data_IF_411441497061
#
_entry.id   IF_411441497061
#
_cell.length_a   1.000
_cell.length_b   1.000
_cell.length_c   1.000
_cell.angle_alpha   90.00
_cell.angle_beta   90.00
_cell.angle_gamma   90.00
#
_symmetry.space_group_name_H-M   'P 1'
#
loop_
_entity.id
_entity.type
_entity.pdbx_description
1 polymer ?
#
# COMPACT_ATOMS: atom_id res chain seq x y z
N UNK A 1 4.31 -21.94 -3.58
CA UNK A 1 4.06 -21.03 -3.35
C UNK A 1 4.26 -20.26 -1.96
N UNK A 2 5.38 -20.11 -2.01
CA UNK A 2 5.47 -19.51 -0.85
C UNK A 2 6.25 -18.02 -0.83
N UNK A 3 6.82 -18.42 -2.51
CA UNK A 3 7.73 -17.21 -2.86
C UNK A 3 7.07 -16.54 -3.95
N UNK A 4 5.69 -16.48 -4.07
CA UNK A 4 5.09 -15.55 -5.20
C UNK A 4 4.60 -13.96 -4.67
N UNK A 5 5.17 -12.42 -4.69
CA UNK A 5 5.00 -12.04 -3.92
C UNK A 5 3.45 -11.26 -3.92
N UNK A 6 3.30 -10.53 -2.90
CA UNK A 6 2.25 -10.13 -2.65
C UNK A 6 1.75 -9.00 -3.57
N UNK A 7 0.64 -9.43 -4.46
CA UNK A 7 -0.13 -8.17 -5.49
C UNK A 7 -0.68 -7.48 -4.43
N UNK A 8 -1.63 -6.90 -5.64
CA UNK A 8 -1.98 -5.10 -5.22
C UNK A 8 -3.67 -6.31 -5.29
N UNK A 9 -3.68 -7.41 -5.56
CA UNK A 9 -4.86 -7.64 -5.54
C UNK A 9 -5.03 -8.75 -3.95
N UNK A 10 -4.18 -9.34 -3.74
CA UNK A 10 -4.20 -10.02 -2.47
C UNK A 10 -3.98 -8.85 -1.48
N UNK A 11 -3.75 -7.39 -1.38
CA UNK A 11 -3.59 -6.22 -0.28
C UNK A 11 -5.08 -5.75 -0.27
N UNK A 12 -5.81 -5.79 -1.10
CA UNK A 12 -7.09 -5.53 -1.64
C UNK A 12 -8.04 -6.14 -0.50
N UNK A 13 -7.07 -7.77 -1.09
CA UNK A 13 -8.58 -8.39 -0.26
C UNK A 13 -8.62 -8.78 1.11
N UNK A 14 -7.02 -8.18 1.51
CA UNK A 14 -6.61 -8.66 3.00
C UNK A 14 -7.22 -7.58 3.71
N UNK A 15 -7.09 -6.25 3.33
CA UNK A 15 -8.27 -4.72 3.70
C UNK A 15 -9.41 -4.62 3.49
N UNK A 16 -10.09 -5.43 2.94
CA UNK A 16 -10.96 -6.27 2.78
C UNK A 16 -11.58 -7.27 4.00
N UNK A 17 -11.12 -7.99 4.12
CA UNK A 17 -11.06 -8.37 5.29
C UNK A 17 -11.25 -7.93 6.61
N UNK A 18 -10.30 -7.23 7.08
CA UNK A 18 -9.91 -6.45 8.05
C UNK A 18 -11.25 -5.25 7.88
N UNK A 19 -11.74 -4.33 7.05
CA UNK A 19 -13.03 -3.93 7.23
C UNK A 19 -13.78 -4.34 7.38
N UNK A 20 -14.55 -5.44 6.73
CA UNK A 20 -15.26 -6.42 7.37
C UNK A 20 -15.89 -6.92 8.95
N UNK A 21 -14.06 -7.54 9.77
CA UNK A 21 -14.43 -8.03 10.76
C UNK A 21 -13.83 -7.29 12.07
N UNK A 22 -13.04 -5.77 11.59
CA UNK A 22 -12.94 -4.90 12.53
C UNK A 22 -13.44 -2.96 12.32
N UNK A 23 -13.72 -3.30 11.02
CA UNK A 23 -14.63 -1.61 10.69
C UNK A 23 -13.63 -0.96 9.38
N UNK A 24 -14.40 -0.14 8.99
CA UNK A 24 -13.61 1.00 8.54
C UNK A 24 -12.17 1.95 8.50
N UNK A 25 -12.34 1.94 9.50
CA UNK A 25 -11.34 2.86 10.23
C UNK A 25 -10.07 2.32 10.50
N UNK A 26 -10.12 0.65 11.25
CA UNK A 26 -9.29 -0.03 11.29
C UNK A 26 -8.47 -0.54 9.57
N UNK A 27 -9.39 -0.60 8.73
CA UNK A 27 -8.82 -1.18 7.07
C UNK A 27 -8.15 0.67 7.28
N UNK A 28 -8.28 1.51 7.13
CA UNK A 28 -7.57 3.13 6.42
C UNK A 28 -6.67 2.79 7.10
N UNK A 29 -6.54 2.46 8.58
CA UNK A 29 -5.11 2.26 9.31
C UNK A 29 -4.41 1.22 8.73
N UNK A 30 -4.93 0.30 8.86
CA UNK A 30 -4.07 -0.80 8.34
C UNK A 30 -3.29 -0.43 6.96
N UNK A 31 -4.22 0.10 5.94
CA UNK A 31 -3.66 0.52 4.80
C UNK A 31 -2.71 1.70 4.46
N UNK A 32 -3.01 2.48 5.94
CA UNK A 32 -1.75 3.17 6.05
C UNK A 32 -0.41 2.83 6.56
N UNK A 33 -0.39 2.36 7.31
CA UNK A 33 0.62 1.16 7.68
C UNK A 33 1.44 0.57 6.75
N UNK A 34 0.30 -0.37 5.90
CA UNK A 34 1.30 -0.57 4.77
C UNK A 34 1.90 0.04 3.87
N UNK A 35 1.23 1.15 3.42
CA UNK A 35 1.70 2.60 2.44
C UNK A 35 3.14 2.88 3.14
N UNK A 36 3.16 3.01 4.64
CA UNK A 36 4.14 3.44 5.25
C UNK A 36 5.65 2.25 5.09
N UNK A 37 5.35 1.65 5.45
CA UNK A 37 6.49 0.09 5.66
C UNK A 37 6.78 0.21 4.32
N UNK A 38 5.75 0.06 3.35
CA UNK A 38 6.58 -0.18 1.96
C UNK A 38 7.26 1.68 1.29
N UNK A 39 6.96 2.54 1.85
CA UNK A 39 7.91 3.75 1.76
C UNK A 39 9.10 3.44 1.93
N UNK A 40 9.13 2.82 3.50
CA UNK A 40 10.17 3.21 4.18
C UNK A 40 11.07 1.90 3.63
N UNK A 41 10.47 0.57 3.05
CA UNK A 41 11.37 -0.49 2.52
C UNK A 41 12.38 0.00 1.62
N UNK A 42 11.64 1.16 0.31
CA UNK A 42 12.23 1.27 -0.93
C UNK A 42 13.15 2.51 -0.36
N UNK A 43 12.93 3.14 0.85
CA UNK A 43 13.53 4.39 1.34
C UNK A 43 15.34 3.67 1.78
N UNK A 44 15.03 2.50 2.13
CA UNK A 44 16.23 1.74 3.51
C UNK A 44 16.81 1.28 1.90
N UNK A 45 16.44 0.15 0.70
CA UNK A 45 17.05 -0.12 -0.25
C UNK A 45 17.69 0.39 -1.02
N UNK A 46 16.15 1.72 -1.86
CA UNK A 46 17.11 2.28 -2.83
C UNK A 46 17.35 3.92 -2.75
N UNK A 47 16.76 4.28 -1.45
CA UNK A 47 17.01 5.72 -0.99
C UNK A 47 15.82 6.47 -0.64
N UNK A 48 16.03 7.57 -0.29
CA UNK A 48 14.41 8.40 0.69
C UNK A 48 13.88 8.76 -1.46
N UNK A 49 15.08 9.47 -1.80
CA UNK A 49 14.22 10.26 -3.49
C UNK A 49 13.59 9.38 -4.29
N UNK A 50 14.24 7.85 -4.46
CA UNK A 50 13.32 6.43 -4.80
C UNK A 50 11.88 6.74 -4.25
N UNK A 51 11.79 6.57 -3.11
CA UNK A 51 10.62 5.87 -2.74
C UNK A 51 9.56 7.15 -2.72
N UNK A 52 10.08 8.92 -2.53
CA UNK A 52 9.67 9.84 -2.77
C UNK A 52 8.90 9.44 -4.52
N UNK A 53 9.28 9.64 -5.02
CA UNK A 53 9.29 9.57 -6.62
C UNK A 53 8.09 7.75 -7.03
N UNK A 54 8.44 6.76 -6.27
CA UNK A 54 7.34 5.52 -6.22
C UNK A 54 5.99 6.40 -5.77
N UNK A 55 5.96 7.12 -4.49
CA UNK A 55 4.45 7.43 -3.94
C UNK A 55 3.66 8.43 -5.44
N UNK A 56 4.98 9.09 -5.40
CA UNK A 56 4.41 10.46 -6.61
C UNK A 56 3.48 9.97 -7.73
N UNK A 57 4.14 8.69 -8.14
CA UNK A 57 3.42 7.72 -9.37
C UNK A 57 2.39 7.31 -8.95
N UNK A 58 2.09 6.19 -8.00
CA UNK A 58 1.27 5.60 -7.38
C UNK A 58 0.17 6.46 -7.00
N UNK A 59 0.58 8.04 -6.18
CA UNK A 59 -0.35 8.58 -5.57
C UNK A 59 -1.27 9.26 -7.12
N UNK A 60 -0.37 9.72 -7.99
CA UNK A 60 -1.02 10.11 -9.55
C UNK A 60 -1.66 9.09 -10.24
N UNK A 61 -1.56 8.18 -9.96
CA UNK A 61 -2.56 7.13 -10.63
C UNK A 61 -3.93 6.78 -10.06
N UNK A 62 -3.77 7.25 -8.85
CA UNK A 62 -5.03 6.70 -7.91
C UNK A 62 -5.99 7.83 -7.97
N UNK A 63 -5.12 9.13 -8.02
CA UNK A 63 -5.93 10.15 -7.87
C UNK A 63 -6.67 10.07 -9.46
N UNK A 64 -5.97 9.66 -10.48
CA UNK A 64 -6.68 9.64 -12.07
C UNK A 64 -7.98 8.64 -12.02
N UNK A 65 -7.75 7.37 -11.16
CA UNK A 65 -8.52 6.43 -11.15
C UNK A 65 -10.06 7.16 -9.99
N UNK A 66 -9.86 8.43 -9.62
CA UNK A 66 -11.26 8.63 -9.02
C UNK A 66 -11.63 10.04 -9.27
N UNK A 67 -11.10 10.34 -10.60
CA UNK A 67 -11.80 11.45 -10.76
C UNK A 67 -12.57 11.09 -11.93
#
# INVERSE_FOLDING_TARGET
MADEPLSADAAIAFLRQVYTLEGADAAVQTAKDMISAGAAWVAQEHGPEEARRILRIVGAAQGQGLS
#
